data_IF_259571165351
#
_entry.id   IF_259571165351
#
_cell.length_a   1.000
_cell.length_b   1.000
_cell.length_c   1.000
_cell.angle_alpha   90.00
_cell.angle_beta   90.00
_cell.angle_gamma   90.00
#
_symmetry.space_group_name_H-M   'P 1'
#
loop_
_entity.id
_entity.type
_entity.pdbx_description
1 polymer ?
#
# COMPACT_ATOMS: atom_id res chain seq x y z
N UNK A 1 -15.61 1.35 52.92
CA UNK A 1 -16.19 0.01 53.07
C UNK A 1 -16.38 -0.27 51.52
N UNK A 2 -14.95 -1.69 51.70
CA UNK A 2 -15.48 -3.06 50.81
C UNK A 2 -15.63 -2.77 49.82
N UNK A 3 -14.42 -3.18 48.71
CA UNK A 3 -14.56 -4.19 47.95
C UNK A 3 -14.83 -5.65 47.88
N UNK A 4 -15.51 -5.95 47.04
CA UNK A 4 -15.15 -7.97 46.77
C UNK A 4 -14.49 -8.45 45.79
N UNK A 5 -13.09 -8.96 46.28
CA UNK A 5 -12.28 -9.76 45.17
C UNK A 5 -13.20 -11.10 44.78
N UNK A 6 -13.33 -11.22 43.39
CA UNK A 6 -13.64 -12.55 43.11
C UNK A 6 -12.58 -13.30 42.73
N UNK A 7 -12.69 -14.52 43.40
CA UNK A 7 -11.64 -15.78 43.23
C UNK A 7 -11.64 -16.39 41.95
N UNK A 8 -10.30 -17.02 41.94
CA UNK A 8 -9.41 -17.60 40.65
C UNK A 8 -10.26 -18.89 40.64
N UNK A 9 -10.72 -19.88 39.98
CA UNK A 9 -11.25 -21.10 40.35
C UNK A 9 -10.13 -21.90 39.16
N UNK A 10 -9.05 -21.94 39.62
CA UNK A 10 -8.58 -23.65 39.16
C UNK A 10 -9.71 -25.04 39.00
N UNK A 11 -9.63 -25.76 37.91
CA UNK A 11 -9.91 -26.53 37.48
C UNK A 11 -8.99 -27.68 36.77
N UNK A 12 -8.50 -28.41 37.09
CA UNK A 12 -7.17 -29.31 36.92
C UNK A 12 -8.24 -30.46 36.53
N UNK A 13 -7.99 -31.18 35.90
CA UNK A 13 -8.47 -32.58 35.13
C UNK A 13 -7.85 -32.72 33.57
N UNK A 14 -6.97 -34.35 33.18
CA UNK A 14 -6.99 -35.11 33.81
C UNK A 14 -6.47 -35.35 32.75
N UNK A 15 -4.73 -36.34 32.86
CA UNK A 15 -4.11 -37.43 32.26
C UNK A 15 -5.25 -38.31 31.50
N UNK A 16 -5.09 -38.86 30.39
CA UNK A 16 -5.38 -40.38 29.35
C UNK A 16 -4.67 -40.63 28.71
N UNK A 17 -3.72 -41.17 28.67
CA UNK A 17 -2.20 -42.29 27.59
C UNK A 17 -3.31 -43.05 27.05
N UNK A 18 -3.34 -42.64 25.59
CA UNK A 18 -3.65 -43.75 24.77
C UNK A 18 -2.90 -43.82 23.48
N UNK A 19 -1.85 -45.03 23.54
CA UNK A 19 -1.32 -45.60 22.75
C UNK A 19 -2.05 -46.14 21.86
N UNK A 20 -1.65 -45.73 20.56
CA UNK A 20 -2.15 -46.78 18.84
C UNK A 20 -1.06 -46.17 17.99
N UNK A 21 0.45 -47.48 18.21
CA UNK A 21 1.18 -47.45 16.84
C UNK A 21 0.23 -48.11 15.76
N UNK A 22 0.10 -47.48 14.70
CA UNK A 22 0.36 -48.74 13.28
C UNK A 22 0.94 -47.56 12.04
N UNK A 23 2.34 -48.35 11.94
CA UNK A 23 3.05 -48.08 11.01
C UNK A 23 2.29 -48.13 9.22
N UNK A 24 2.35 -47.44 8.36
CA UNK A 24 1.82 -47.99 6.75
C UNK A 24 2.91 -46.69 6.18
N UNK A 25 4.36 -47.55 6.15
CA UNK A 25 4.83 -47.53 4.25
C UNK A 25 4.95 -48.26 3.30
N UNK A 26 5.10 -47.99 1.93
CA UNK A 26 5.08 -47.12 1.20
C UNK A 26 4.69 -47.98 0.26
N UNK A 27 4.47 -47.18 -1.35
CA UNK A 27 4.55 -48.34 -2.22
C UNK A 27 4.93 -47.16 -3.51
N UNK A 28 5.90 -47.71 -3.69
CA UNK A 28 6.68 -47.30 -5.23
C UNK A 28 6.39 -48.11 -6.30
N UNK A 29 5.72 -47.19 -7.11
CA UNK A 29 6.26 -48.08 -8.53
C UNK A 29 6.59 -46.93 -9.63
N UNK A 30 7.62 -47.12 -10.48
CA UNK A 30 8.16 -46.79 -11.62
C UNK A 30 7.28 -46.91 -13.05
N UNK A 31 7.12 -46.47 -13.63
CA UNK A 31 7.16 -47.13 -15.11
C UNK A 31 6.33 -45.77 -15.99
N UNK A 32 7.77 -45.47 -17.12
CA UNK A 32 8.08 -45.36 -18.31
C UNK A 32 6.49 -44.30 -18.83
N UNK A 33 6.68 -43.53 -19.77
CA UNK A 33 7.87 -43.76 -21.34
C UNK A 33 8.03 -42.36 -22.26
N UNK A 34 8.94 -41.89 -22.26
CA UNK A 34 9.64 -40.58 -22.86
C UNK A 34 8.28 -40.81 -24.39
N UNK A 35 8.49 -39.78 -25.02
CA UNK A 35 7.83 -39.77 -26.45
C UNK A 35 8.08 -38.26 -26.66
N UNK A 36 9.63 -37.98 -27.10
CA UNK A 36 9.55 -37.21 -28.65
C UNK A 36 9.56 -37.64 -29.82
N UNK A 37 8.75 -36.87 -30.60
CA UNK A 37 10.01 -36.79 -31.57
C UNK A 37 9.84 -35.24 -32.11
N UNK A 38 10.76 -34.62 -32.68
CA UNK A 38 11.52 -34.02 -33.64
C UNK A 38 11.16 -34.32 -34.88
N UNK A 39 11.39 -33.53 -35.70
CA UNK A 39 11.75 -32.57 -37.09
C UNK A 39 10.50 -32.10 -37.89
N UNK A 40 10.26 -31.46 -38.76
CA UNK A 40 11.58 -31.06 -39.71
C UNK A 40 10.67 -29.84 -40.73
N UNK A 41 11.25 -29.16 -40.81
CA UNK A 41 11.67 -28.10 -41.72
C UNK A 41 10.24 -27.96 -43.18
N UNK A 42 10.10 -26.75 -43.84
CA UNK A 42 10.32 -26.54 -45.28
C UNK A 42 9.96 -25.09 -45.18
N UNK A 43 11.24 -24.51 -45.35
CA UNK A 43 11.20 -22.93 -46.50
C UNK A 43 10.31 -22.93 -47.67
N UNK A 44 9.81 -21.49 -47.91
CA UNK A 44 10.13 -21.51 -49.34
C UNK A 44 9.71 -19.57 -48.87
N UNK A 45 10.97 -19.03 -49.47
CA UNK A 45 10.72 -17.41 -50.01
C UNK A 45 10.30 -17.10 -51.43
N UNK A 46 9.39 -16.11 -51.06
CA UNK A 46 9.52 -15.30 -52.54
C UNK A 46 9.17 -13.73 -52.60
N UNK A 47 9.79 -12.95 -52.21
CA UNK A 47 9.85 -11.72 -53.36
C UNK A 47 9.88 -11.66 -54.68
N UNK A 48 9.98 -10.57 -55.40
CA UNK A 48 9.86 -9.74 -55.33
C UNK A 48 8.96 -8.20 -55.70
N UNK A 49 9.10 -7.04 -56.37
CA UNK A 49 8.65 -6.21 -57.46
C UNK A 49 7.65 -4.72 -56.93
N UNK A 50 8.24 -4.07 -56.56
CA UNK A 50 8.70 -3.00 -57.59
C UNK A 50 8.18 -1.77 -58.02
N UNK A 51 7.82 -0.45 -57.43
CA UNK A 51 8.00 0.82 -58.29
C UNK A 51 6.83 1.53 -58.37
N UNK A 52 6.46 2.41 -58.03
CA UNK A 52 6.48 3.68 -58.89
C UNK A 52 6.08 5.27 -57.88
N UNK A 53 6.87 5.98 -58.12
CA UNK A 53 6.66 7.58 -57.58
C UNK A 53 5.54 7.83 -58.11
N UNK A 54 4.87 8.67 -57.55
CA UNK A 54 4.85 10.31 -57.95
C UNK A 54 3.96 11.50 -56.79
N UNK A 55 5.01 12.55 -55.97
CA UNK A 55 4.20 13.61 -55.77
C UNK A 55 3.74 14.27 -56.87
N UNK A 56 3.53 15.84 -56.90
CA UNK A 56 3.56 16.59 -55.77
C UNK A 56 2.01 17.60 -55.90
N UNK A 57 1.99 18.48 -54.35
CA UNK A 57 1.46 19.81 -54.57
C UNK A 57 0.36 19.75 -53.95
N UNK A 58 -0.66 20.37 -53.06
CA UNK A 58 -0.37 21.83 -52.83
C UNK A 58 -0.36 22.28 -51.17
N UNK A 59 -0.24 22.99 -50.52
CA UNK A 59 -0.96 23.69 -49.40
C UNK A 59 -1.93 24.64 -49.58
N UNK A 60 -3.10 25.35 -49.03
CA UNK A 60 -2.86 25.84 -47.91
C UNK A 60 -3.44 26.21 -46.95
N UNK A 61 -3.32 26.83 -46.12
CA UNK A 61 -3.66 27.98 -45.11
C UNK A 61 -4.67 27.29 -43.78
N UNK A 62 -4.11 27.84 -42.84
CA UNK A 62 -4.37 28.55 -42.06
C UNK A 62 -5.63 27.97 -40.88
N UNK A 63 -5.21 27.33 -39.65
CA UNK A 63 -6.36 27.79 -38.20
C UNK A 63 -5.39 28.07 -37.25
N UNK A 64 -5.75 29.44 -36.79
CA UNK A 64 -5.45 29.80 -36.01
C UNK A 64 -5.15 28.86 -34.36
N UNK A 65 -4.28 28.14 -33.97
CA UNK A 65 -4.28 27.94 -32.66
C UNK A 65 -4.24 28.71 -31.19
N UNK A 66 -5.43 29.11 -30.63
CA UNK A 66 -5.31 30.30 -29.39
C UNK A 66 -4.39 29.80 -28.91
N UNK A 67 -3.31 30.30 -28.02
CA UNK A 67 -2.54 29.67 -26.79
C UNK A 67 -3.84 29.35 -25.86
N UNK A 68 -3.29 27.59 -25.76
CA UNK A 68 -3.89 27.40 -24.28
C UNK A 68 -3.19 27.95 -23.31
N UNK A 69 -3.54 28.27 -21.69
CA UNK A 69 -3.15 29.09 -21.20
C UNK A 69 -2.91 27.57 -20.01
N UNK A 70 -1.26 27.29 -20.52
CA UNK A 70 -0.49 26.68 -19.50
C UNK A 70 -0.15 26.97 -17.99
N UNK A 71 -1.75 26.33 -17.59
CA UNK A 71 -1.77 27.10 -15.87
C UNK A 71 -0.05 26.89 -15.48
N UNK A 72 0.53 27.70 -15.24
CA UNK A 72 1.85 27.81 -14.49
C UNK A 72 1.52 27.07 -12.88
N UNK A 73 1.89 25.80 -12.76
CA UNK A 73 2.39 25.14 -11.41
C UNK A 73 2.91 25.35 -11.04
N UNK A 74 2.87 26.45 -10.33
CA UNK A 74 4.29 27.24 -9.27
C UNK A 74 4.76 25.77 -8.66
N UNK A 75 6.13 25.42 -9.14
CA UNK A 75 6.76 24.37 -8.80
C UNK A 75 7.02 24.31 -7.42
N UNK A 76 6.73 24.09 -6.32
CA UNK A 76 6.32 24.39 -5.17
C UNK A 76 7.94 23.26 -4.84
N UNK A 77 9.15 24.82 -4.03
CA UNK A 77 10.60 24.04 -4.24
C UNK A 77 10.41 22.44 -3.05
N UNK A 78 11.36 21.40 -3.34
CA UNK A 78 11.25 20.39 -2.60
C UNK A 78 12.16 20.53 -1.07
N UNK A 79 10.80 19.94 -0.13
CA UNK A 79 11.23 20.12 1.19
C UNK A 79 12.99 20.20 1.59
N UNK A 80 12.82 20.96 2.40
CA UNK A 80 14.97 21.32 2.54
C UNK A 80 15.00 20.44 4.09
N UNK A 81 14.06 19.87 4.92
CA UNK A 81 14.39 19.97 5.96
C UNK A 81 14.47 18.18 6.28
N UNK A 82 15.10 17.62 6.93
CA UNK A 82 15.54 16.25 7.55
C UNK A 82 14.30 15.32 7.68
N UNK A 83 13.82 13.68 7.40
CA UNK A 83 13.09 12.80 7.85
C UNK A 83 12.79 13.00 9.47
N UNK A 84 11.85 12.66 9.92
CA UNK A 84 11.33 13.24 11.64
C UNK A 84 11.73 11.81 11.82
N UNK A 85 11.64 10.67 11.34
CA UNK A 85 11.91 9.59 11.26
C UNK A 85 12.15 8.33 10.54
N UNK A 86 13.51 7.19 10.75
CA UNK A 86 13.63 6.51 10.35
C UNK A 86 12.75 5.48 9.74
N UNK A 87 13.41 5.03 7.79
CA UNK A 87 12.80 4.35 7.12
C UNK A 87 12.68 2.84 8.05
N UNK A 88 10.99 2.46 7.76
CA UNK A 88 10.83 0.93 8.16
C UNK A 88 9.59 0.61 7.19
N UNK A 89 10.10 -0.53 6.51
CA UNK A 89 9.60 -1.02 5.58
C UNK A 89 8.16 -2.05 6.08
N UNK A 90 7.06 -1.44 6.23
CA UNK A 90 5.28 -2.35 6.27
C UNK A 90 6.10 -3.98 5.62
N UNK A 91 5.07 -5.09 6.08
CA UNK A 91 5.87 -6.15 5.59
C UNK A 91 4.38 -6.81 4.62
N UNK A 92 5.06 -7.66 3.72
CA UNK A 92 4.08 -7.63 2.74
C UNK A 92 2.38 -7.90 3.13
N UNK A 93 2.81 -9.18 3.94
CA UNK A 93 1.04 -9.19 4.59
C UNK A 93 0.08 -8.03 5.39
N UNK A 94 1.35 -7.89 6.15
CA UNK A 94 0.38 -6.32 6.86
C UNK A 94 -0.13 -5.02 5.64
N UNK A 95 0.69 -4.73 4.59
CA UNK A 95 -0.05 -3.90 3.40
C UNK A 95 -0.93 -4.77 3.14
N UNK A 96 -1.16 -6.02 2.77
CA UNK A 96 -2.48 -6.85 2.19
C UNK A 96 -3.28 -7.03 3.17
N UNK A 97 -3.41 -7.06 4.92
CA UNK A 97 -4.43 -6.42 5.90
C UNK A 97 -4.64 -4.86 5.82
N UNK A 98 -3.74 -4.37 5.65
CA UNK A 98 -3.83 -2.28 5.23
C UNK A 98 -5.36 -2.70 4.35
N UNK A 99 -5.14 -3.11 2.79
CA UNK A 99 -5.35 -3.04 2.03
C UNK A 99 -6.97 -3.65 2.24
N UNK A 100 -6.98 -4.85 2.72
CA UNK A 100 -8.38 -4.96 3.29
C UNK A 100 -9.22 -4.80 4.27
N UNK A 101 -8.50 -4.15 4.98
CA UNK A 101 -8.81 -2.84 6.32
C UNK A 101 -9.70 -2.15 5.82
N UNK A 102 -9.31 -1.64 4.91
CA UNK A 102 -9.43 -0.73 3.76
C UNK A 102 -10.79 -0.67 2.99
N UNK A 103 -11.13 -1.90 2.52
CA UNK A 103 -12.27 -1.90 1.89
C UNK A 103 -12.14 -1.80 0.77
N UNK A 104 -10.91 -1.30 -0.23
CA UNK A 104 -10.34 -0.63 -1.42
C UNK A 104 -11.42 -1.30 -2.30
N UNK A 105 -11.77 0.05 -2.76
CA UNK A 105 -13.01 -0.11 -4.20
C UNK A 105 -12.30 0.53 -5.21
N UNK A 106 -12.89 0.19 -6.69
CA UNK A 106 -12.63 0.93 -7.98
C UNK A 106 -12.28 2.90 -8.17
N UNK A 107 -13.16 3.07 -7.48
CA UNK A 107 -13.76 4.03 -6.93
C UNK A 107 -13.04 5.26 -6.23
N UNK A 108 -11.90 4.33 -5.67
CA UNK A 108 -10.81 5.00 -4.30
C UNK A 108 -9.57 5.88 -5.22
N UNK A 109 -9.00 6.52 -4.29
CA UNK A 109 -7.74 7.58 -4.53
C UNK A 109 -7.31 7.74 -3.50
N UNK A 110 -5.98 6.71 -3.47
CA UNK A 110 -4.71 5.98 -2.23
C UNK A 110 -4.26 7.05 -1.75
N UNK A 111 -3.66 7.76 -0.64
CA UNK A 111 -2.81 8.68 -0.36
C UNK A 111 -1.94 8.08 0.89
N UNK A 112 -0.86 7.70 0.19
CA UNK A 112 0.41 7.50 1.40
C UNK A 112 1.52 8.15 2.03
N UNK A 113 1.01 8.45 3.46
CA UNK A 113 1.76 9.47 3.77
C UNK A 113 3.08 9.04 4.55
N UNK A 114 4.62 9.19 4.33
CA UNK A 114 5.62 8.80 4.20
C UNK A 114 5.85 7.24 3.65
N UNK A 115 5.92 7.19 2.30
CA UNK A 115 5.32 6.28 1.19
C UNK A 115 6.65 5.34 1.35
N UNK A 116 7.73 5.73 1.77
CA UNK A 116 9.22 4.80 1.89
C UNK A 116 9.52 4.37 0.44
N UNK A 117 9.05 3.17 0.20
CA UNK A 117 9.82 2.58 -1.02
C UNK A 117 8.84 2.61 -2.02
N UNK A 118 7.45 2.96 -1.59
CA UNK A 118 6.62 3.12 -2.35
C UNK A 118 5.57 1.54 -2.34
N UNK A 119 6.06 0.46 -1.33
CA UNK A 119 5.26 -0.39 -1.81
C UNK A 119 3.70 -0.19 -1.61
N UNK A 120 2.97 0.26 -0.87
CA UNK A 120 1.73 0.65 -0.73
C UNK A 120 1.21 0.95 -1.67
N UNK A 121 1.48 1.94 -1.81
CA UNK A 121 0.87 2.49 -3.60
C UNK A 121 0.66 1.61 -4.70
N UNK A 122 2.25 1.04 -4.72
CA UNK A 122 2.23 0.07 -5.75
C UNK A 122 1.22 -1.29 -5.76
N UNK A 123 0.88 -1.57 -4.31
CA UNK A 123 0.14 -2.44 -3.96
C UNK A 123 -1.09 -2.57 -4.09
N UNK A 124 -1.73 -1.31 -3.93
CA UNK A 124 -2.78 -0.84 -4.81
C UNK A 124 -3.36 -0.84 -5.48
N UNK A 125 -2.45 0.26 -6.72
CA UNK A 125 -2.25 0.10 -7.98
C UNK A 125 -2.26 -1.06 -8.64
N UNK A 126 -1.84 -2.20 -8.61
CA UNK A 126 -1.58 -3.62 -8.77
C UNK A 126 -3.35 -4.29 -8.64
N UNK A 127 -3.22 -4.51 -7.34
CA UNK A 127 -4.38 -5.27 -6.70
C UNK A 127 -5.71 -4.35 -7.36
N UNK A 128 -5.90 -3.55 -7.25
CA UNK A 128 -7.18 -2.59 -7.50
C UNK A 128 -7.40 -1.80 -8.66
N UNK A 129 -6.25 -1.39 -9.42
CA UNK A 129 -6.15 -0.85 -10.22
C UNK A 129 -6.51 0.69 -10.24
N UNK A 130 -6.84 1.26 -8.81
CA UNK A 130 -6.23 2.50 -8.40
C UNK A 130 -5.78 3.95 -8.46
N UNK A 131 -6.13 5.17 -8.40
CA UNK A 131 -5.00 5.57 -8.56
C UNK A 131 -4.61 6.22 -7.06
N UNK A 132 -3.16 5.86 -7.03
CA UNK A 132 -2.32 6.33 -5.71
C UNK A 132 -1.60 7.13 -5.88
N UNK A 133 -1.40 8.16 -4.52
CA UNK A 133 -0.10 9.08 -4.34
C UNK A 133 0.81 8.73 -2.94
N UNK A 134 1.89 8.56 -3.06
CA UNK A 134 3.03 8.62 -2.09
C UNK A 134 3.52 9.44 -1.99
N UNK A 135 3.70 10.45 -0.33
CA UNK A 135 4.41 11.50 -0.38
C UNK A 135 5.53 10.42 0.92
N UNK A 136 6.81 11.17 0.24
CA UNK A 136 8.20 11.22 1.35
C UNK A 136 8.66 12.61 1.14
N UNK A 137 9.34 12.82 2.86
CA UNK A 137 9.99 14.28 2.68
C UNK A 137 12.19 13.60 2.35
N UNK A 138 12.16 12.23 2.23
CA UNK A 138 13.31 12.15 1.97
C UNK A 138 13.70 11.55 0.35
N UNK A 139 14.46 12.71 -0.16
CA UNK A 139 14.47 12.32 -1.72
C UNK A 139 15.26 10.77 -2.00
N UNK A 140 16.09 9.98 -1.02
CA UNK A 140 16.29 8.61 -1.40
C UNK A 140 15.34 7.78 -1.20
N UNK A 141 14.38 8.11 -0.41
CA UNK A 141 12.87 6.80 -0.57
C UNK A 141 11.82 7.81 -1.76
N UNK A 142 12.02 8.87 -2.19
CA UNK A 142 11.56 9.18 -3.61
C UNK A 142 11.89 8.21 -4.57
N UNK A 143 13.26 8.36 -4.56
CA UNK A 143 14.22 8.40 -6.15
C UNK A 143 14.04 6.51 -6.02
N UNK A 144 13.87 5.76 -5.04
CA UNK A 144 13.85 4.76 -4.55
C UNK A 144 12.36 3.98 -5.07
N UNK A 145 11.73 4.88 -4.53
CA UNK A 145 9.48 4.71 -5.30
C UNK A 145 9.28 4.84 -6.31
N UNK A 146 10.06 5.53 -6.74
CA UNK A 146 9.86 5.69 -8.43
C UNK A 146 10.32 4.89 -9.31
N UNK A 147 11.45 4.45 -8.66
CA UNK A 147 12.14 3.03 -9.22
C UNK A 147 11.39 1.82 -9.46
N UNK A 148 10.87 1.54 -7.93
CA UNK A 148 9.86 0.73 -7.73
C UNK A 148 8.42 0.56 -8.65
N UNK A 149 8.15 2.12 -8.66
CA UNK A 149 7.11 2.41 -9.58
C UNK A 149 6.50 1.60 -10.84
N UNK A 150 7.94 2.23 -11.60
CA UNK A 150 8.23 1.72 -13.29
C UNK A 150 8.95 0.33 -12.95
N UNK A 151 9.37 -0.44 -12.45
CA UNK A 151 9.24 -1.85 -12.23
C UNK A 151 8.19 -2.37 -12.13
N UNK A 152 7.25 -2.08 -11.44
CA UNK A 152 5.99 -2.51 -11.40
C UNK A 152 4.91 -2.17 -12.26
N UNK A 153 4.99 -1.33 -13.44
CA UNK A 153 4.91 -0.56 -14.19
C UNK A 153 3.51 0.13 -14.19
N UNK A 154 3.38 0.53 -13.37
CA UNK A 154 2.08 1.09 -12.68
C UNK A 154 2.18 2.80 -12.71
N UNK A 155 3.02 3.25 -13.46
CA UNK A 155 3.28 4.99 -13.68
C UNK A 155 2.02 5.70 -14.32
N UNK A 156 1.19 5.04 -14.80
CA UNK A 156 -0.23 5.58 -15.38
C UNK A 156 -0.60 5.55 -13.97
N UNK A 157 -1.07 4.97 -13.19
CA UNK A 157 -1.89 5.02 -11.62
C UNK A 157 -1.12 5.46 -10.09
N UNK A 158 0.35 5.35 -10.53
CA UNK A 158 0.93 5.92 -9.06
C UNK A 158 1.90 7.09 -9.32
N UNK A 159 1.50 8.21 -8.45
CA UNK A 159 2.48 9.30 -8.31
C UNK A 159 3.17 9.14 -6.51
N UNK A 160 4.29 9.73 -7.24
CA UNK A 160 5.37 9.78 -5.82
C UNK A 160 6.17 11.48 -6.18
N UNK A 161 5.64 11.37 -5.12
CA UNK A 161 5.92 13.41 -4.71
C UNK A 161 6.88 13.64 -3.74
N UNK A 162 7.93 14.50 -3.72
CA UNK A 162 9.03 14.40 -2.94
C UNK A 162 8.24 15.87 -1.72
N UNK A 163 7.44 15.68 -0.97
CA UNK A 163 6.64 16.57 -0.11
C UNK A 163 7.03 16.26 1.34
N UNK A 164 6.85 17.41 2.42
CA UNK A 164 6.23 17.51 3.67
C UNK A 164 4.66 16.62 3.64
N UNK A 165 4.33 15.87 4.41
CA UNK A 165 2.99 15.51 4.53
C UNK A 165 2.52 16.41 5.47
N UNK A 166 2.63 17.28 6.02
CA UNK A 166 1.88 17.89 6.78
C UNK A 166 1.01 18.81 6.19
N UNK A 167 1.96 19.01 4.74
CA UNK A 167 1.53 20.61 3.81
C UNK A 167 0.69 19.59 2.79
N UNK A 168 0.64 18.28 2.78
CA UNK A 168 -0.02 18.00 2.14
C UNK A 168 -1.45 18.57 1.59
N UNK A 169 -2.31 18.77 0.70
CA UNK A 169 -3.61 18.47 0.40
C UNK A 169 -4.30 17.22 0.61
N UNK A 170 -4.51 16.94 1.10
CA UNK A 170 -5.81 14.81 1.68
C UNK A 170 -7.24 15.40 1.21
N UNK A 171 -7.95 16.09 0.57
CA UNK A 171 -9.24 16.32 0.35
C UNK A 171 -9.46 15.52 -1.04
N UNK A 172 -8.85 15.03 -1.92
CA UNK A 172 -9.15 14.44 -3.02
C UNK A 172 -8.96 12.73 -2.74
N UNK A 173 -8.54 12.49 -1.10
CA UNK A 173 -8.31 11.09 -1.28
C UNK A 173 -9.36 10.82 -0.39
N UNK A 174 -9.75 9.18 -0.76
CA UNK A 174 -11.01 8.74 -0.12
C UNK A 174 -10.34 7.56 1.02
N UNK A 175 -9.09 6.88 0.63
CA UNK A 175 -8.51 6.02 1.69
C UNK A 175 -6.58 7.25 2.02
N UNK A 176 -6.46 6.94 2.98
CA UNK A 176 -5.13 7.21 3.46
C UNK A 176 -4.36 6.31 4.57
N UNK A 177 -3.49 6.06 3.97
CA UNK A 177 -2.15 4.99 5.23
C UNK A 177 -1.24 5.58 5.43
N UNK A 178 -0.89 4.99 6.65
CA UNK A 178 0.05 5.39 7.55
C UNK A 178 0.83 4.79 8.03
N UNK A 179 2.41 4.79 8.23
CA UNK A 179 3.57 4.12 9.45
C UNK A 179 4.40 5.26 9.57
N UNK A 180 3.36 5.80 11.10
CA UNK A 180 4.39 6.84 11.37
C UNK A 180 4.38 6.87 12.90
N UNK A 181 5.04 7.33 13.38
CA UNK A 181 5.16 7.64 15.23
C UNK A 181 4.03 8.29 15.60
N UNK A 182 3.50 7.64 17.03
CA UNK A 182 2.31 8.25 17.22
C UNK A 182 1.78 9.80 17.35
N UNK A 183 3.09 10.56 17.47
CA UNK A 183 2.69 11.93 17.87
C UNK A 183 2.68 12.70 16.24
N UNK A 184 3.29 11.82 15.50
CA UNK A 184 2.65 12.43 13.88
C UNK A 184 1.49 11.96 13.64
N UNK A 185 0.99 10.62 13.85
CA UNK A 185 -0.55 10.79 13.33
C UNK A 185 -1.02 11.70 13.63
N UNK A 186 -0.64 11.98 15.51
CA UNK A 186 -1.54 13.08 16.04
C UNK A 186 -1.93 14.36 15.39
N UNK A 187 -0.18 14.76 14.68
CA UNK A 187 0.25 16.05 14.09
C UNK A 187 -0.84 16.02 13.05
N UNK A 188 -1.34 14.95 12.20
CA UNK A 188 -1.94 15.03 10.82
C UNK A 188 -3.66 14.83 11.39
N UNK A 189 -3.96 14.71 12.39
CA UNK A 189 -5.14 15.11 13.08
C UNK A 189 -5.99 16.05 12.50
N UNK A 190 -6.09 17.30 11.86
CA UNK A 190 -6.41 18.95 11.67
C UNK A 190 -6.53 18.65 10.28
N UNK A 191 -5.57 17.68 9.28
CA UNK A 191 -5.85 17.65 7.64
C UNK A 191 -6.81 16.26 7.53
N UNK A 192 -6.52 15.29 8.28
CA UNK A 192 -7.19 14.30 8.25
C UNK A 192 -9.02 14.67 8.27
N UNK A 193 -9.28 15.38 9.20
CA UNK A 193 -10.47 15.91 9.13
C UNK A 193 -11.07 16.62 8.48
N UNK A 194 -10.47 17.08 7.55
CA UNK A 194 -10.85 17.75 6.07
C UNK A 194 -11.00 16.71 5.08
N UNK A 195 -10.72 15.42 5.63
CA UNK A 195 -11.35 14.28 4.45
C UNK A 195 -12.93 14.46 4.02
N UNK A 196 -13.35 13.80 3.29
CA UNK A 196 -15.06 13.17 2.92
C UNK A 196 -15.26 12.71 3.66
N UNK A 197 -16.12 12.69 4.35
CA UNK A 197 -17.43 11.62 4.77
C UNK A 197 -17.05 10.39 4.70
N UNK A 198 -16.70 9.19 5.31
CA UNK A 198 -16.42 8.07 4.59
C UNK A 198 -15.49 7.61 4.27
N UNK A 199 -14.21 8.64 4.19
CA UNK A 199 -12.87 8.03 4.05
C UNK A 199 -12.53 7.41 5.18
N UNK A 200 -11.42 6.28 4.48
CA UNK A 200 -10.90 5.62 5.32
C UNK A 200 -9.61 5.96 5.73
N UNK A 201 -8.79 5.62 7.15
CA UNK A 201 -7.38 5.83 7.53
C UNK A 201 -7.13 4.61 7.92
N UNK A 202 -6.03 4.28 7.35
CA UNK A 202 -5.34 2.88 8.26
C UNK A 202 -4.05 3.26 8.15
N UNK A 203 -3.64 2.99 9.82
CA UNK A 203 -2.79 3.00 10.21
C UNK A 203 -1.96 1.46 10.60
N UNK A 204 -0.52 1.46 10.25
CA UNK A 204 0.37 0.11 10.78
C UNK A 204 0.86 0.48 12.01
N UNK A 205 1.25 -0.30 13.17
CA UNK A 205 1.40 -0.31 14.43
C UNK A 205 1.21 1.03 15.73
N UNK A 206 0.68 2.15 14.96
CA UNK A 206 0.39 2.88 15.61
C UNK A 206 -0.49 3.75 15.81
N UNK A 207 -1.55 3.89 16.52
CA UNK A 207 -2.71 4.36 16.93
C UNK A 207 -2.82 6.02 16.56
N UNK A 208 -3.85 6.75 16.57
CA UNK A 208 -4.39 7.94 17.08
C UNK A 208 -4.65 8.12 18.68
N UNK A 209 -3.86 8.98 18.95
CA UNK A 209 -4.39 9.48 20.45
C UNK A 209 -5.13 10.12 20.37
N UNK A 210 -6.11 10.44 21.45
CA UNK A 210 -7.33 10.93 21.59
C UNK A 210 -8.18 10.62 20.38
N UNK A 211 -8.16 9.67 19.25
CA UNK A 211 -9.07 9.47 18.43
C UNK A 211 -9.20 7.99 18.23
N UNK A 212 -11.02 7.34 18.53
CA UNK A 212 -11.20 6.14 18.62
C UNK A 212 -11.17 5.56 17.45
N UNK A 213 -10.55 4.36 17.14
CA UNK A 213 -11.05 3.58 16.03
C UNK A 213 -11.52 2.58 15.97
N UNK A 214 -12.45 2.58 14.33
CA UNK A 214 -13.17 1.50 14.70
C UNK A 214 -13.18 0.25 14.56
N UNK A 215 -11.91 -0.15 13.89
CA UNK A 215 -12.06 -1.61 14.14
C UNK A 215 -9.95 -1.80 14.31
N UNK A 216 -9.26 -2.97 14.84
CA UNK A 216 -8.17 -3.16 14.79
C UNK A 216 -7.74 -4.57 14.42
N UNK A 217 -6.66 -4.72 13.86
CA UNK A 217 -6.48 -6.43 13.51
C UNK A 217 -5.44 -6.49 13.83
N UNK A 218 -4.82 -7.71 14.48
CA UNK A 218 -3.29 -8.38 14.40
C UNK A 218 -2.89 -9.29 13.13
N UNK A 219 -1.96 -9.12 12.98
CA UNK A 219 -1.11 -10.00 11.87
C UNK A 219 0.80 -10.08 12.28
N UNK A 220 0.70 -11.67 12.26
CA UNK A 220 1.69 -11.88 12.31
C UNK A 220 2.85 -11.91 11.12
N UNK A 221 4.04 -11.08 11.11
CA UNK A 221 4.94 -10.87 10.44
C UNK A 221 6.16 -10.62 10.96
N UNK A 222 7.29 -10.93 9.96
CA UNK A 222 8.54 -10.53 10.05
C UNK A 222 8.92 -9.44 10.40
N UNK A 223 9.56 -9.26 12.14
CA UNK A 223 10.41 -7.86 12.01
C UNK A 223 11.59 -7.44 11.43
N UNK A 224 11.22 -5.81 10.71
CA UNK A 224 12.65 -5.64 9.93
C UNK A 224 13.70 -6.08 10.67
N UNK A 225 13.83 -6.00 12.26
CA UNK A 225 15.39 -5.24 12.89
C UNK A 225 15.45 -6.34 13.27
N UNK A 226 14.72 -8.16 13.29
CA UNK A 226 15.53 -8.79 14.22
C UNK A 226 14.63 -10.41 13.16
N UNK A 227 15.55 -11.29 12.79
CA UNK A 227 14.78 -12.49 11.76
C UNK A 227 13.74 -13.26 12.59
N UNK A 228 13.17 -12.66 13.87
CA UNK A 228 12.06 -13.16 14.66
C UNK A 228 10.43 -12.76 13.44
N UNK A 229 8.99 -13.49 13.52
CA UNK A 229 8.26 -12.77 13.40
C UNK A 229 7.72 -12.23 15.05
N UNK A 230 7.32 -10.87 15.12
CA UNK A 230 6.19 -10.45 15.62
C UNK A 230 4.67 -9.98 15.62
N UNK A 231 4.02 -9.53 16.47
CA UNK A 231 2.30 -9.03 15.82
C UNK A 231 2.49 -7.41 15.38
N UNK A 232 1.84 -7.43 14.54
CA UNK A 232 1.79 -5.64 13.92
C UNK A 232 0.37 -5.88 14.16
N UNK A 233 0.15 -4.05 14.26
CA UNK A 233 -1.50 -3.95 14.44
C UNK A 233 -1.92 -3.56 13.53
N UNK A 234 -2.71 -3.63 12.95
CA UNK A 234 -3.02 -2.52 11.81
C UNK A 234 -4.68 -2.17 12.29
N UNK A 235 -4.95 -0.80 12.55
CA UNK A 235 -5.76 0.58 12.55
C UNK A 235 -6.48 1.12 11.85
N UNK A 236 -7.96 1.21 12.00
CA UNK A 236 -8.64 1.78 10.81
C UNK A 236 -9.53 2.92 11.99
N UNK A 237 -9.63 3.93 11.20
CA UNK A 237 -10.61 5.09 11.24
C UNK A 237 -11.24 5.38 10.03
N UNK A 238 -12.38 6.05 10.10
CA UNK A 238 -13.62 6.79 9.21
C UNK A 238 -13.75 8.12 9.70
N UNK A 239 -13.46 8.77 8.76
CA UNK A 239 -14.66 10.25 8.95
C UNK A 239 -15.87 10.60 9.15
N UNK A 240 -16.33 11.31 9.20
CA UNK A 240 -15.61 12.39 10.15
C UNK A 240 -15.20 11.15 11.07
N UNK A 241 -13.72 11.88 12.08
CA UNK A 241 -13.04 11.25 13.63
C UNK A 241 -13.87 11.52 14.44
N UNK A 242 -13.79 10.42 15.45
CA UNK A 242 -14.57 10.37 16.39
C UNK A 242 -13.66 10.52 17.90
N UNK A 243 -13.68 11.83 18.32
CA UNK A 243 -12.13 12.36 19.22
C UNK A 243 -13.38 11.55 21.11
N UNK A 244 -12.29 10.84 21.28
CA UNK A 244 -12.57 10.60 22.92
C UNK A 244 -12.14 11.92 24.04
N UNK A 245 -12.55 11.99 24.72
CA UNK A 245 -12.89 12.13 26.15
C UNK A 245 -11.67 12.42 26.67
N UNK A 246 -10.92 13.85 27.18
CA UNK A 246 -10.20 13.06 27.83
C UNK A 246 -10.50 12.79 29.42
N UNK A 247 -10.20 11.93 29.96
CA UNK A 247 -10.17 11.34 31.16
C UNK A 247 -10.21 12.48 31.90
N UNK A 248 -11.51 12.20 32.79
CA UNK A 248 -12.12 13.51 33.73
C UNK A 248 -11.12 13.24 35.13
N UNK A 249 -10.60 14.57 35.47
CA UNK A 249 -9.57 14.63 36.16
C UNK A 249 -9.92 14.21 36.89
N UNK A 250 -9.82 13.66 38.15
CA UNK A 250 -10.45 13.05 39.51
C UNK A 250 -10.14 14.40 40.21
N UNK A 251 -10.97 14.57 40.82
CA UNK A 251 -10.63 16.22 41.68
C UNK A 251 -10.14 15.64 42.92
#
# INVERSE_FOLDING_TARGET
MNAPRKALLLAAVGLACGTASCSRTPDRDPSLAASTPSATAAATASTPASATAVAPATAPASASAAPSAVASATAEEPPTRAPDIEYVPTPENVVEKMMEAAKITKDDVLYDLGCGDGRIVIAAAKKFGIKAKGFDIDPVRVAESLANVKKAKVEHLVTIEQKDIFTVDLSPASVVTLYLLPQLNVKLIPQLEKLKPGSRIVAHDFDMEGVEYEKTWTVIAKDHRTPANREHYVYLWKTPLKKVAPPKKGK
#
